data_IF_096738235681
#
_entry.id   IF_096738235681
#
_cell.length_a   1.000
_cell.length_b   1.000
_cell.length_c   1.000
_cell.angle_alpha   90.00
_cell.angle_beta   90.00
_cell.angle_gamma   90.00
#
_symmetry.space_group_name_H-M   'P 1'
#
loop_
_entity.id
_entity.type
_entity.pdbx_description
1 polymer ?
#
# COMPACT_ATOMS: atom_id res chain seq x y z
N UNK A 1 8.27 -29.31 34.02
CA UNK A 1 7.77 -30.22 33.39
C UNK A 1 6.99 -30.29 32.60
N UNK A 2 7.58 -30.11 30.79
CA UNK A 2 7.24 -30.04 29.73
C UNK A 2 6.44 -31.00 28.86
N UNK A 3 4.97 -30.45 28.69
CA UNK A 3 4.26 -31.15 27.81
C UNK A 3 4.66 -31.12 26.24
N UNK A 4 4.96 -31.82 25.67
CA UNK A 4 5.64 -31.84 24.15
C UNK A 4 4.07 -31.79 23.42
N UNK A 5 3.70 -30.75 22.79
CA UNK A 5 2.35 -31.10 22.27
C UNK A 5 3.03 -31.44 20.81
N UNK A 6 2.40 -32.76 20.49
CA UNK A 6 3.20 -33.45 19.25
C UNK A 6 2.59 -33.39 17.87
N UNK A 7 3.62 -32.68 17.35
CA UNK A 7 3.24 -32.02 16.11
C UNK A 7 3.20 -33.27 14.77
N UNK A 8 2.74 -34.06 15.21
CA UNK A 8 2.00 -35.11 13.32
C UNK A 8 0.98 -35.38 13.90
N UNK A 9 -0.09 -34.09 14.79
CA UNK A 9 -1.93 -34.12 14.17
C UNK A 9 -1.64 -32.86 13.44
N UNK A 10 -0.66 -31.92 13.16
CA UNK A 10 -1.24 -31.14 12.39
C UNK A 10 -0.79 -31.13 10.78
N UNK A 11 -0.10 -31.90 10.38
CA UNK A 11 0.34 -32.32 9.15
C UNK A 11 -0.97 -33.25 8.70
N UNK A 12 -1.83 -33.73 8.90
CA UNK A 12 -2.91 -34.71 8.23
C UNK A 12 -3.89 -33.98 8.27
N UNK A 13 -3.94 -32.67 8.46
CA UNK A 13 -5.04 -31.52 7.51
C UNK A 13 -4.63 -30.82 6.41
N UNK A 14 -3.29 -30.95 5.90
CA UNK A 14 -3.24 -30.36 4.72
C UNK A 14 -3.22 -31.44 3.41
N UNK A 15 -3.97 -32.14 3.77
CA UNK A 15 -3.38 -32.98 2.15
C UNK A 15 -5.03 -33.40 1.60
N UNK A 16 -5.78 -32.55 1.01
CA UNK A 16 -6.83 -33.06 0.21
C UNK A 16 -7.23 -31.67 -0.16
N UNK A 17 -7.50 -31.08 -1.51
CA UNK A 17 -8.01 -30.46 -2.25
C UNK A 17 -9.69 -30.49 -1.85
N UNK A 18 -10.20 -29.93 -0.98
CA UNK A 18 -11.71 -30.08 -0.98
C UNK A 18 -12.09 -28.74 -1.16
N UNK A 19 -13.11 -29.22 -2.10
CA UNK A 19 -14.07 -27.61 -2.75
C UNK A 19 -14.76 -27.73 -1.48
N UNK A 20 -14.58 -26.97 -1.10
CA UNK A 20 -16.05 -26.25 0.12
C UNK A 20 -17.05 -25.70 -0.40
N UNK A 21 -17.78 -26.37 -1.06
CA UNK A 21 -19.02 -26.34 -1.64
C UNK A 21 -20.04 -25.63 -0.27
N UNK A 22 -19.67 -24.08 0.38
CA UNK A 22 -20.76 -23.16 1.19
C UNK A 22 -22.07 -23.95 0.12
N UNK A 23 -22.88 -24.57 0.50
CA UNK A 23 -23.80 -24.74 0.66
C UNK A 23 -25.03 -23.65 1.28
N UNK A 24 -25.24 -22.49 0.70
CA UNK A 24 -25.68 -21.81 0.59
C UNK A 24 -27.00 -22.15 0.60
N UNK A 25 -28.64 -21.95 1.67
CA UNK A 25 -29.03 -21.70 1.70
C UNK A 25 -29.65 -20.67 0.55
N UNK A 26 -30.29 -21.57 -0.93
CA UNK A 26 -30.89 -20.52 -1.98
C UNK A 26 -31.76 -19.59 -1.48
N UNK A 27 -30.93 -18.28 -1.45
CA UNK A 27 -32.14 -17.07 -1.35
C UNK A 27 -32.75 -17.09 -2.83
N UNK A 28 -34.36 -17.84 -2.70
CA UNK A 28 -34.72 -17.32 -4.10
C UNK A 28 -34.98 -15.87 -4.36
N UNK A 29 -34.83 -15.35 -5.57
CA UNK A 29 -34.87 -14.16 -6.42
C UNK A 29 -33.73 -12.94 -5.34
N UNK A 30 -33.24 -12.52 -6.10
CA UNK A 30 -32.45 -11.40 -5.49
C UNK A 30 -30.88 -11.15 -5.36
N UNK A 31 -30.40 -10.67 -6.28
CA UNK A 31 -28.74 -10.65 -6.25
C UNK A 31 -28.27 -10.43 -4.86
N UNK A 32 -27.21 -10.17 -4.71
CA UNK A 32 -26.66 -9.77 -3.01
C UNK A 32 -27.22 -8.10 -3.53
N UNK A 33 -27.10 -7.49 -2.38
CA UNK A 33 -27.39 -5.96 -1.56
C UNK A 33 -26.37 -4.89 -2.50
N UNK A 34 -25.22 -5.78 -1.94
CA UNK A 34 -24.22 -4.75 -2.79
C UNK A 34 -23.24 -5.63 -3.46
N UNK A 35 -22.07 -4.74 -4.26
CA UNK A 35 -20.54 -5.16 -5.13
C UNK A 35 -19.95 -4.54 -4.27
N UNK A 36 -18.78 -5.31 -3.95
CA UNK A 36 -17.48 -5.09 -3.52
C UNK A 36 -16.19 -5.49 -4.75
N UNK A 37 -15.81 -4.03 -5.46
CA UNK A 37 -14.75 -4.54 -6.59
C UNK A 37 -13.42 -4.30 -5.70
N UNK A 38 -12.46 -5.32 -6.27
CA UNK A 38 -11.03 -4.89 -5.40
C UNK A 38 -9.94 -5.25 -7.15
N UNK A 39 -9.47 -4.03 -7.14
CA UNK A 39 -8.73 -4.21 -8.40
C UNK A 39 -8.12 -2.63 -8.65
N UNK A 40 -7.94 -2.63 -9.76
CA UNK A 40 -6.77 -1.34 -10.31
C UNK A 40 -7.43 -0.57 -11.31
N UNK A 41 -7.14 0.98 -11.95
CA UNK A 41 -8.17 1.51 -12.50
C UNK A 41 -7.99 1.07 -14.03
N UNK A 42 -7.02 0.86 -14.59
CA UNK A 42 -6.98 0.14 -15.89
C UNK A 42 -8.21 -0.72 -16.57
N UNK A 43 -8.39 -1.78 -15.22
CA UNK A 43 -9.06 -2.67 -15.69
C UNK A 43 -10.35 -2.41 -15.09
N UNK A 44 -10.63 -1.75 -14.10
CA UNK A 44 -11.80 -1.27 -13.11
C UNK A 44 -12.47 -0.03 -14.65
N UNK A 45 -11.74 0.39 -15.41
CA UNK A 45 -12.77 1.36 -16.17
C UNK A 45 -13.69 0.21 -17.21
N UNK A 46 -13.27 -0.97 -17.75
CA UNK A 46 -13.73 -1.60 -18.47
C UNK A 46 -14.70 -2.50 -17.99
N UNK A 47 -14.38 -2.93 -16.63
CA UNK A 47 -15.17 -3.65 -15.61
C UNK A 47 -16.06 -2.89 -15.06
N UNK A 48 -16.23 -1.53 -14.62
CA UNK A 48 -17.29 -0.72 -14.06
C UNK A 48 -18.37 -0.21 -15.73
N UNK A 49 -17.27 0.11 -17.19
CA UNK A 49 -18.50 0.06 -18.04
C UNK A 49 -19.52 -1.59 -18.06
N UNK A 50 -18.76 -2.08 -18.29
CA UNK A 50 -19.51 -3.96 -18.11
C UNK A 50 -20.66 -3.67 -17.01
N UNK A 51 -20.40 -3.46 -15.78
CA UNK A 51 -21.39 -3.43 -15.14
C UNK A 51 -22.46 -2.95 -15.22
N UNK A 52 -22.12 -1.28 -15.52
CA UNK A 52 -23.09 -0.36 -15.74
C UNK A 52 -24.35 -0.76 -16.99
N UNK A 53 -23.50 -1.33 -17.92
CA UNK A 53 -24.27 -2.05 -19.07
C UNK A 53 -25.50 -2.87 -18.62
N UNK A 54 -25.19 -3.89 -17.57
CA UNK A 54 -25.74 -4.76 -17.00
C UNK A 54 -27.16 -4.22 -16.29
N UNK A 55 -27.32 -2.59 -16.39
CA UNK A 55 -28.40 -1.97 -15.45
C UNK A 55 -29.02 -2.35 -14.29
N UNK A 56 -28.31 -2.56 -13.51
CA UNK A 56 -27.91 -3.14 -12.21
C UNK A 56 -27.65 -1.87 -11.49
N UNK A 57 -28.26 -1.39 -10.46
CA UNK A 57 -27.77 -0.41 -9.23
C UNK A 57 -27.84 -0.75 -8.12
N UNK A 58 -27.23 -1.36 -7.82
CA UNK A 58 -26.15 -1.56 -6.29
C UNK A 58 -25.10 -1.35 -5.81
N UNK A 59 -25.34 -1.00 -4.54
CA UNK A 59 -24.05 0.17 -3.77
C UNK A 59 -23.11 -0.71 -4.13
N UNK A 60 -21.92 -0.15 -4.49
CA UNK A 60 -20.47 -0.38 -5.17
C UNK A 60 -19.46 -0.09 -3.84
N UNK A 61 -18.47 -1.30 -3.35
CA UNK A 61 -18.10 -0.75 -2.07
C UNK A 61 -16.68 -0.99 -3.01
N UNK A 62 -15.52 -0.39 -3.18
CA UNK A 62 -13.98 -0.52 -3.22
C UNK A 62 -13.04 0.05 -2.46
N UNK A 63 -11.58 -0.68 -2.64
CA UNK A 63 -10.94 -0.37 -1.74
C UNK A 63 -10.08 1.04 -2.21
N UNK A 64 -8.64 0.87 -2.02
CA UNK A 64 -7.59 2.19 -2.15
C UNK A 64 -7.00 1.79 -3.54
N UNK A 65 -7.75 0.46 -3.82
CA UNK A 65 -6.28 -0.31 -5.44
C UNK A 65 -7.60 0.88 -6.69
N UNK A 66 -8.76 1.27 -6.38
CA UNK A 66 -9.47 2.13 -7.62
C UNK A 66 -9.74 3.35 -6.95
N UNK A 67 -9.00 4.05 -6.08
CA UNK A 67 -9.33 5.57 -6.10
C UNK A 67 -8.03 5.63 -6.84
N UNK A 68 -8.64 6.83 -8.20
CA UNK A 68 -8.42 6.91 -9.34
C UNK A 68 -9.47 8.34 -9.45
N UNK A 69 -8.84 9.47 -8.80
CA UNK A 69 -10.18 10.83 -9.74
C UNK A 69 -10.17 10.96 -11.15
N UNK A 70 -9.38 10.05 -11.97
CA UNK A 70 -9.82 9.77 -13.33
C UNK A 70 -10.77 8.67 -13.65
N UNK A 71 -11.49 8.05 -12.64
CA UNK A 71 -12.01 6.76 -12.82
C UNK A 71 -13.22 7.25 -13.67
N UNK A 72 -13.82 8.08 -13.05
CA UNK A 72 -14.90 7.92 -13.40
C UNK A 72 -15.67 8.57 -14.92
N UNK A 73 -14.79 9.22 -14.77
CA UNK A 73 -14.34 10.28 -16.37
C UNK A 73 -14.38 9.16 -17.40
N UNK A 74 -13.55 8.39 -17.15
CA UNK A 74 -13.03 6.92 -18.29
C UNK A 74 -14.17 6.25 -18.38
N UNK A 75 -14.43 5.89 -16.71
CA UNK A 75 -15.63 4.96 -17.10
C UNK A 75 -16.92 5.57 -17.93
N UNK A 76 -17.01 6.92 -17.87
CA UNK A 76 -18.33 7.62 -18.55
C UNK A 76 -19.67 7.85 -18.25
N UNK A 77 -19.67 7.00 -16.94
CA UNK A 77 -20.83 6.91 -15.79
C UNK A 77 -20.86 7.64 -14.61
N UNK A 78 -22.14 7.95 -14.26
CA UNK A 78 -22.14 7.99 -13.25
C UNK A 78 -21.81 7.34 -11.77
N UNK A 79 -20.79 7.74 -11.25
CA UNK A 79 -20.64 6.63 -9.83
C UNK A 79 -20.44 6.66 -8.28
N UNK A 80 -21.67 7.73 -8.37
CA UNK A 80 -22.49 7.97 -6.94
C UNK A 80 -22.82 6.52 -5.92
N UNK A 81 -22.90 5.50 -6.47
CA UNK A 81 -23.42 4.67 -6.01
C UNK A 81 -21.81 3.98 -5.27
N UNK A 82 -21.20 4.53 -5.46
CA UNK A 82 -19.33 3.52 -5.32
C UNK A 82 -19.25 4.38 -3.97
N UNK A 83 -19.09 3.51 -2.97
CA UNK A 83 -18.05 4.11 -1.93
C UNK A 83 -16.65 3.26 -1.81
N UNK A 84 -16.32 4.68 -1.37
CA UNK A 84 -14.00 3.60 -1.58
C UNK A 84 -13.76 3.43 0.10
N UNK A 85 -13.23 2.63 0.05
CA UNK A 85 -11.66 2.98 1.30
C UNK A 85 -10.17 3.22 1.08
N UNK A 86 -9.76 3.82 1.35
CA UNK A 86 -7.72 3.88 1.69
C UNK A 86 -7.50 4.28 2.94
N UNK A 87 -6.05 4.21 2.30
CA UNK A 87 -5.45 4.90 3.69
C UNK A 87 -5.27 6.05 3.35
N UNK A 88 -5.66 6.66 5.05
CA UNK A 88 -5.59 7.91 4.87
C UNK A 88 -4.49 8.96 4.82
N UNK A 89 -3.65 9.77 4.42
CA UNK A 89 -2.64 10.47 4.97
C UNK A 89 -3.10 11.49 6.23
N UNK A 90 -2.87 10.85 7.42
CA UNK A 90 -3.03 11.42 8.61
C UNK A 90 -1.73 11.79 9.16
N UNK A 91 -0.48 11.84 9.05
CA UNK A 91 0.82 12.48 9.51
C UNK A 91 0.59 13.66 10.31
N UNK A 92 1.44 13.63 11.50
CA UNK A 92 1.53 15.33 12.18
C UNK A 92 2.03 16.22 10.67
N UNK A 93 2.76 15.98 9.77
CA UNK A 93 3.17 16.85 8.78
C UNK A 93 2.83 16.46 7.17
N UNK A 94 1.49 16.17 7.34
CA UNK A 94 0.43 16.24 6.41
C UNK A 94 0.75 17.38 5.39
N UNK A 95 0.05 18.55 6.20
CA UNK A 95 0.22 19.64 5.58
C UNK A 95 1.45 20.48 4.90
N UNK A 96 2.44 20.15 5.57
CA UNK A 96 4.04 20.57 4.86
C UNK A 96 4.16 19.74 3.52
N UNK A 97 3.93 18.64 3.45
CA UNK A 97 3.80 17.46 2.29
C UNK A 97 2.81 18.28 1.33
N UNK A 98 1.69 18.48 1.56
CA UNK A 98 0.68 18.98 0.67
C UNK A 98 0.93 20.73 -0.08
N UNK A 99 1.64 21.22 0.78
CA UNK A 99 2.01 22.49 0.48
C UNK A 99 3.32 22.33 -0.79
N UNK A 100 4.13 21.54 -0.13
CA UNK A 100 5.64 21.22 -1.14
C UNK A 100 5.17 20.61 -2.30
N UNK A 101 4.02 19.06 -2.56
CA UNK A 101 3.71 18.68 -3.58
C UNK A 101 3.12 19.88 -4.23
N UNK A 102 2.49 20.52 -3.73
CA UNK A 102 1.55 21.64 -5.04
C UNK A 102 2.60 22.68 -5.16
N UNK A 103 3.59 23.41 -4.48
CA UNK A 103 4.57 24.46 -5.03
C UNK A 103 5.46 23.71 -6.06
N UNK A 104 5.39 22.18 -6.28
CA UNK A 104 6.31 21.59 -7.30
C UNK A 104 5.71 21.25 -8.10
N UNK A 105 4.47 20.79 -8.32
CA UNK A 105 3.41 20.03 -8.99
C UNK A 105 2.46 21.07 -9.45
N UNK A 106 2.01 21.92 -9.06
CA UNK A 106 1.12 22.63 -9.35
C UNK A 106 -0.73 21.38 -9.67
N UNK A 107 -0.13 20.33 -8.69
CA UNK A 107 -1.69 19.71 -8.31
C UNK A 107 -1.68 19.50 -7.04
N UNK A 108 -2.86 19.13 -6.62
CA UNK A 108 -2.91 18.55 -5.42
C UNK A 108 -2.59 16.55 -5.59
N UNK A 109 -1.98 16.69 -4.12
CA UNK A 109 -1.45 15.14 -3.77
C UNK A 109 -2.60 14.09 -4.22
N UNK A 110 -2.30 12.91 -4.37
CA UNK A 110 -3.18 11.85 -5.08
C UNK A 110 -2.73 10.65 -3.98
N UNK A 111 -3.70 9.62 -3.27
CA UNK A 111 -3.49 8.48 -3.07
C UNK A 111 -2.25 7.79 -2.93
N UNK A 112 -1.73 7.39 -2.17
CA UNK A 112 -0.43 6.78 -1.82
C UNK A 112 0.95 8.08 -1.79
N UNK A 113 0.76 9.12 -2.22
CA UNK A 113 1.45 10.19 -2.50
C UNK A 113 2.43 10.59 -1.37
N UNK A 114 1.65 11.02 -0.44
CA UNK A 114 2.53 11.01 0.98
C UNK A 114 3.55 9.62 1.82
N UNK A 115 2.95 8.80 1.52
CA UNK A 115 3.48 7.37 1.91
C UNK A 115 4.68 6.93 0.75
N UNK A 116 4.45 7.63 -0.67
CA UNK A 116 5.66 7.38 -1.84
C UNK A 116 6.84 8.53 -1.12
N UNK A 117 6.34 9.75 -0.56
CA UNK A 117 7.27 10.88 0.02
C UNK A 117 8.03 10.24 1.43
N UNK A 118 7.44 9.50 2.25
CA UNK A 118 7.90 9.00 3.88
C UNK A 118 8.76 7.53 3.55
N UNK A 119 8.20 6.81 2.61
CA UNK A 119 9.42 5.54 2.14
C UNK A 119 10.52 6.74 1.66
N UNK A 120 10.63 7.06 0.64
CA UNK A 120 11.85 7.65 0.22
C UNK A 120 13.11 8.65 1.06
N UNK A 121 12.21 9.46 1.99
CA UNK A 121 12.72 9.91 3.17
C UNK A 121 13.51 9.46 4.33
N UNK A 122 12.24 7.98 4.38
CA UNK A 122 13.07 7.01 5.52
C UNK A 122 13.83 6.39 5.03
N UNK A 123 14.20 5.96 3.95
CA UNK A 123 15.43 5.22 3.50
C UNK A 123 16.45 6.21 2.92
N UNK A 124 16.57 7.54 2.90
CA UNK A 124 17.51 8.23 2.74
C UNK A 124 18.14 8.80 4.22
N UNK A 125 17.42 8.78 5.10
CA UNK A 125 17.71 9.48 6.14
C UNK A 125 18.49 7.75 7.10
N UNK A 126 18.12 6.60 7.01
CA UNK A 126 18.35 5.54 7.12
C UNK A 126 19.30 5.12 6.80
N UNK A 127 19.99 5.48 5.86
CA UNK A 127 21.35 5.39 4.74
C UNK A 127 21.99 6.59 4.87
N UNK A 128 22.16 7.86 5.57
CA UNK A 128 22.67 8.86 6.05
C UNK A 128 23.45 8.15 7.69
N UNK A 129 22.22 7.38 8.30
CA UNK A 129 22.27 7.15 9.48
C UNK A 129 23.72 5.86 9.22
N UNK A 130 23.24 5.02 8.34
CA UNK A 130 24.06 4.02 8.18
C UNK A 130 25.50 4.45 8.41
N UNK A 131 26.18 5.69 7.48
CA UNK A 131 27.10 6.23 6.64
C UNK A 131 27.87 5.55 5.47
N UNK A 132 26.92 3.95 5.09
CA UNK A 132 27.50 3.87 3.84
C UNK A 132 26.20 2.55 3.05
N UNK A 133 26.39 2.74 1.53
CA UNK A 133 25.36 2.04 0.73
C UNK A 133 25.47 0.34 0.94
N UNK A 134 24.94 0.11 2.27
CA UNK A 134 24.85 -1.15 2.44
C UNK A 134 23.68 -1.72 2.49
N UNK A 135 23.01 -2.61 2.57
CA UNK A 135 21.84 -2.92 2.67
C UNK A 135 21.63 -3.66 4.10
N UNK A 136 22.21 -4.20 4.62
CA UNK A 136 22.23 -4.43 5.98
C UNK A 136 22.14 -3.50 7.20
N UNK A 137 23.64 -2.71 6.92
CA UNK A 137 23.73 -1.51 7.42
C UNK A 137 22.31 -0.37 7.56
N UNK A 138 21.91 -0.18 6.50
CA UNK A 138 20.56 0.55 6.27
C UNK A 138 19.16 -0.15 6.55
N UNK A 139 19.32 -1.68 6.61
CA UNK A 139 18.19 -2.11 7.48
C UNK A 139 18.26 -1.80 8.59
N UNK A 140 19.17 -2.29 9.31
CA UNK A 140 19.02 -2.03 11.47
C UNK A 140 19.01 -0.53 11.05
N UNK A 141 19.24 0.42 10.84
CA UNK A 141 18.53 2.23 11.18
C UNK A 141 17.20 2.28 10.65
N UNK A 142 16.51 1.60 9.83
CA UNK A 142 15.20 1.99 9.28
C UNK A 142 14.25 2.32 10.49
N UNK A 143 14.38 1.20 11.85
CA UNK A 143 13.22 1.82 12.86
C UNK A 143 14.19 2.94 13.57
N UNK A 144 15.25 2.68 13.57
CA UNK A 144 15.84 3.71 14.48
C UNK A 144 15.84 5.14 14.25
N UNK A 145 15.72 5.30 12.88
CA UNK A 145 15.28 6.84 12.41
C UNK A 145 14.11 7.16 12.00
N UNK A 146 12.82 6.28 12.70
CA UNK A 146 11.69 6.35 12.04
C UNK A 146 10.91 6.02 13.68
N UNK A 147 10.82 5.59 14.69
CA UNK A 147 10.54 5.45 16.04
C UNK A 147 11.47 6.36 16.55
N UNK A 148 10.35 6.47 18.05
CA UNK A 148 11.39 6.91 19.28
C UNK A 148 12.23 6.37 19.99
N UNK A 149 12.69 6.42 20.84
CA UNK A 149 13.70 8.65 20.92
C UNK A 149 14.47 8.73 19.58
N UNK A 150 14.09 10.25 19.74
CA UNK A 150 14.90 11.16 18.98
C UNK A 150 14.08 12.48 18.87
N UNK A 151 15.32 13.45 18.50
CA UNK A 151 15.01 14.48 17.73
C UNK A 151 13.51 14.59 16.73
N UNK A 152 12.72 15.23 16.71
CA UNK A 152 11.41 15.18 15.66
C UNK A 152 11.64 15.95 14.58
N UNK A 153 11.52 15.38 13.89
CA UNK A 153 11.92 15.72 11.90
C UNK A 153 10.46 15.83 10.86
N UNK A 154 10.31 16.31 10.25
CA UNK A 154 9.69 16.39 8.94
C UNK A 154 10.20 16.40 7.88
N UNK A 155 9.18 16.50 6.78
CA UNK A 155 8.87 17.34 5.25
C UNK A 155 9.98 18.88 5.40
N UNK A 156 9.45 19.26 6.13
CA UNK A 156 9.75 21.02 6.51
C UNK A 156 11.05 20.96 6.81
N UNK A 157 11.71 20.21 7.39
CA UNK A 157 13.29 20.50 8.12
C UNK A 157 14.13 18.71 7.49
N UNK A 158 13.41 18.33 6.62
CA UNK A 158 14.55 17.07 6.06
C UNK A 158 15.79 16.89 5.99
N UNK A 159 16.36 18.46 5.35
CA UNK A 159 17.50 18.88 5.48
C UNK A 159 18.10 18.82 6.71
N UNK A 160 17.87 19.26 7.30
CA UNK A 160 18.21 19.29 8.98
C UNK A 160 18.49 17.69 9.51
N UNK A 161 17.01 17.03 9.27
CA UNK A 161 17.15 15.78 10.10
C UNK A 161 18.20 14.53 9.18
N UNK A 162 18.61 14.84 7.92
CA UNK A 162 19.51 13.98 6.99
C UNK A 162 20.96 14.59 7.63
N UNK A 163 21.11 15.46 8.04
CA UNK A 163 22.20 15.99 8.74
C UNK A 163 22.74 15.42 10.26
N UNK A 164 21.93 15.79 10.81
CA UNK A 164 21.58 14.73 12.19
C UNK A 164 21.97 13.78 12.33
N UNK A 165 21.54 12.52 11.29
CA UNK A 165 21.33 11.20 11.14
C UNK A 165 23.27 11.00 10.66
N UNK A 166 23.70 12.10 9.98
CA UNK A 166 24.71 11.80 9.21
C UNK A 166 25.48 12.11 10.30
N UNK A 167 25.23 13.06 11.12
CA UNK A 167 26.08 13.42 12.42
C UNK A 167 26.21 12.14 13.14
N UNK A 168 25.23 11.18 13.59
CA UNK A 168 25.20 9.95 14.25
C UNK A 168 23.99 10.36 15.22
N UNK A 169 23.35 11.48 15.53
CA UNK A 169 22.05 11.67 16.29
C UNK A 169 21.02 10.35 16.16
N UNK A 170 20.50 10.85 17.41
CA UNK A 170 18.95 10.32 17.43
C UNK A 170 17.68 10.85 17.16
N UNK A 171 17.18 10.49 15.92
CA UNK A 171 16.44 11.22 14.89
C UNK A 171 15.09 10.14 14.92
N UNK A 172 14.07 11.07 15.42
CA UNK A 172 12.49 10.51 15.10
C UNK A 172 11.69 11.02 13.74
N UNK A 173 11.28 10.59 12.48
CA UNK A 173 10.74 10.88 11.51
C UNK A 173 9.63 10.75 11.93
N UNK A 174 8.99 11.62 11.68
CA UNK A 174 7.27 12.33 11.65
C UNK A 174 6.68 12.32 10.58
N UNK A 175 6.23 11.82 9.42
CA UNK A 175 5.98 11.60 7.70
C UNK A 175 4.56 12.51 7.78
N UNK A 176 5.10 12.80 6.43
CA UNK A 176 3.62 13.31 5.80
C UNK A 176 2.16 11.90 5.79
N UNK A 177 2.32 11.34 6.04
CA UNK A 177 1.31 9.84 5.81
C UNK A 177 0.63 9.45 7.28
N UNK A 178 1.90 9.59 8.20
CA UNK A 178 1.69 8.91 9.33
C UNK A 178 2.79 9.18 10.65
N UNK A 179 3.02 9.12 11.21
CA UNK A 179 3.89 9.19 12.08
C UNK A 179 5.46 8.50 11.98
N UNK A 180 4.92 7.30 11.38
CA UNK A 180 6.39 6.71 10.45
C UNK A 180 6.48 5.41 11.30
N UNK A 181 6.27 5.37 12.39
CA UNK A 181 6.47 4.10 13.52
C UNK A 181 6.22 3.36 12.85
N UNK A 182 6.94 1.96 12.90
CA UNK A 182 7.32 0.55 12.55
C UNK A 182 6.84 -0.35 13.66
N UNK A 183 6.17 -1.14 13.33
CA UNK A 183 5.99 -2.30 14.67
C UNK A 183 7.19 -3.38 13.73
N UNK A 184 7.23 -4.47 14.53
CA UNK A 184 8.22 -5.71 14.70
C UNK A 184 7.92 -6.43 13.48
N UNK A 185 7.14 -6.08 12.14
CA UNK A 185 6.68 -6.53 10.95
C UNK A 185 7.37 -5.88 9.57
N UNK A 186 7.27 -4.40 10.11
CA UNK A 186 7.95 -3.29 9.06
C UNK A 186 6.61 -2.39 8.82
N UNK A 187 5.49 -2.61 9.59
CA UNK A 187 4.31 -2.05 9.01
C UNK A 187 4.12 -1.14 9.88
N UNK A 188 3.42 -0.13 9.31
CA UNK A 188 3.04 1.36 10.04
C UNK A 188 2.68 1.09 11.59
N UNK A 189 2.74 1.45 12.53
CA UNK A 189 2.27 1.44 14.32
C UNK A 189 1.29 2.38 13.98
N UNK A 190 1.18 3.28 13.32
CA UNK A 190 -0.11 4.21 13.23
C UNK A 190 -0.94 4.00 11.44
N UNK A 191 -1.98 3.67 11.63
CA UNK A 191 -2.60 3.99 10.48
C UNK A 191 -3.96 4.77 10.23
N UNK A 192 -4.50 5.21 9.71
CA UNK A 192 -5.77 6.06 9.29
C UNK A 192 -6.41 5.33 7.75
N UNK A 193 -8.08 5.31 7.66
CA UNK A 193 -8.38 5.20 6.63
C UNK A 193 -9.39 6.33 6.31
N UNK A 194 -9.88 6.55 4.86
CA UNK A 194 -10.67 7.48 5.12
C UNK A 194 -11.88 6.45 4.05
N UNK A 195 -12.96 6.57 4.63
CA UNK A 195 -14.16 6.32 3.53
C UNK A 195 -14.51 7.59 3.22
N UNK A 196 -14.67 7.22 1.79
CA UNK A 196 -14.80 8.49 0.37
C UNK A 196 -15.98 8.12 -0.57
N UNK A 197 -15.95 8.79 -1.38
CA UNK A 197 -16.45 8.90 -2.46
C UNK A 197 -16.33 10.15 -3.78
N UNK A 198 -16.44 9.89 -5.09
CA UNK A 198 -15.98 9.90 -5.85
C UNK A 198 -16.91 11.36 -6.10
N UNK A 199 -16.07 12.47 -6.22
CA UNK A 199 -16.42 14.19 -6.06
C UNK A 199 -16.22 14.42 -7.29
N UNK A 200 -16.02 14.27 -8.25
CA UNK A 200 -15.77 15.00 -9.84
C UNK A 200 -15.78 16.30 -10.13
N UNK A 201 -16.42 17.37 -9.18
CA UNK A 201 -16.60 18.84 -9.01
C UNK A 201 -15.37 19.26 -8.45
N UNK A 202 -14.90 18.37 -7.31
CA UNK A 202 -13.61 18.90 -6.66
C UNK A 202 -12.49 18.95 -7.09
N UNK A 203 -11.41 19.60 -6.97
CA UNK A 203 -10.09 19.83 -7.64
C UNK A 203 -9.56 18.12 -7.37
N UNK A 204 -9.62 17.29 -6.82
CA UNK A 204 -9.08 16.21 -6.25
C UNK A 204 -9.72 15.20 -7.15
N UNK A 205 -10.83 15.44 -7.40
CA UNK A 205 -12.00 14.25 -7.62
C UNK A 205 -12.36 13.22 -6.59
N UNK A 206 -12.04 13.37 -5.49
CA UNK A 206 -12.93 12.45 -4.36
C UNK A 206 -13.09 13.52 -2.94
N UNK A 207 -14.35 12.93 -2.34
CA UNK A 207 -14.42 13.27 -1.08
C UNK A 207 -14.35 12.47 0.01
N UNK A 208 -13.51 12.54 0.78
CA UNK A 208 -13.20 12.33 2.07
C UNK A 208 -14.92 12.65 3.07
N UNK A 209 -15.51 11.30 3.12
CA UNK A 209 -16.98 11.08 4.33
C UNK A 209 -16.56 10.81 5.72
N UNK A 210 -15.53 10.09 6.11
CA UNK A 210 -15.15 9.84 7.48
C UNK A 210 -13.92 9.50 7.52
N UNK A 211 -13.06 9.75 8.22
CA UNK A 211 -11.49 8.86 8.90
C UNK A 211 -11.42 7.85 10.18
N UNK A 212 -10.76 7.21 9.87
CA UNK A 212 -10.56 6.19 10.79
C UNK A 212 -9.08 5.98 11.55
N UNK A 213 -8.96 6.22 12.77
CA UNK A 213 -7.46 5.84 13.15
C UNK A 213 -7.23 4.56 14.10
N UNK A 214 -6.22 4.36 13.78
CA UNK A 214 -5.52 2.66 14.25
C UNK A 214 -4.37 2.92 15.11
N UNK A 215 -4.26 2.44 15.82
CA UNK A 215 -2.57 2.42 16.76
C UNK A 215 -2.31 0.92 17.08
N UNK A 216 -1.08 0.59 16.95
CA UNK A 216 -0.36 -0.52 17.41
C UNK A 216 0.65 0.30 17.61
N UNK A 217 1.42 -1.04 18.92
CA UNK A 217 2.69 -1.16 19.01
C UNK A 217 3.80 -0.69 18.11
N UNK A 218 4.95 0.10 18.12
CA UNK A 218 6.14 0.09 17.53
C UNK A 218 7.23 -0.17 18.04
N UNK A 219 7.90 -0.97 17.16
CA UNK A 219 9.33 -1.82 17.81
C UNK A 219 9.58 -2.57 17.33
N UNK A 220 10.51 -3.48 17.14
CA UNK A 220 11.65 -4.40 16.20
C UNK A 220 12.92 -4.08 16.73
N UNK A 221 13.99 -5.31 15.29
CA UNK A 221 15.06 -4.98 15.48
C UNK A 221 15.32 -3.15 15.38
N UNK A 222 16.67 -2.78 15.46
CA UNK A 222 17.41 -1.73 15.45
C UNK A 222 18.94 -1.39 15.90
N UNK A 223 19.49 -0.78 15.62
CA UNK A 223 21.01 -0.38 16.07
C UNK A 223 21.00 0.36 16.70
N UNK A 224 22.04 0.14 17.87
CA UNK A 224 22.50 0.94 18.84
C UNK A 224 23.03 2.37 18.65
N UNK A 225 23.11 2.28 17.70
CA UNK A 225 23.76 3.78 17.33
C UNK A 225 23.98 4.24 15.56
N UNK A 226 24.42 5.20 14.98
CA UNK A 226 24.42 5.43 13.84
C UNK A 226 25.65 6.01 13.60
N UNK A 227 26.37 5.14 12.62
CA UNK A 227 27.88 5.43 12.33
C UNK A 227 27.94 6.65 11.70
N UNK A 228 27.19 7.21 10.52
CA UNK A 228 26.66 8.35 10.15
C UNK A 228 27.77 8.79 9.06
N UNK A 229 27.88 9.50 8.41
CA UNK A 229 29.03 10.24 7.67
C UNK A 229 28.30 11.13 6.74
N UNK A 230 29.34 12.20 6.33
CA UNK A 230 29.51 13.18 5.60
C UNK A 230 30.04 12.69 4.17
N UNK A 231 30.27 13.60 3.38
CA UNK A 231 31.22 14.08 1.90
C UNK A 231 31.03 12.39 0.97
N UNK A 232 29.92 12.11 1.05
CA UNK A 232 29.24 10.78 0.02
C UNK A 232 28.06 11.05 -1.12
N UNK A 233 28.33 9.87 -1.68
CA UNK A 233 26.53 10.01 -2.26
C UNK A 233 25.63 8.67 -1.73
N UNK A 234 24.39 8.80 -1.16
CA UNK A 234 23.11 8.18 -0.92
C UNK A 234 22.74 7.69 -2.42
N UNK A 235 22.26 6.44 -2.01
CA UNK A 235 21.78 5.65 -3.16
C UNK A 235 20.45 5.08 -2.52
N UNK A 236 19.03 5.71 -3.66
CA UNK A 236 18.03 5.38 -3.03
C UNK A 236 17.38 4.90 -4.49
N UNK A 237 16.96 3.61 -5.02
CA UNK A 237 16.08 3.29 -5.97
C UNK A 237 14.38 3.80 -6.25
N UNK A 238 13.60 3.56 -7.03
CA UNK A 238 11.88 3.95 -7.30
C UNK A 238 12.13 2.64 -8.03
N UNK A 239 11.18 1.94 -7.59
CA UNK A 239 10.54 1.04 -8.58
C UNK A 239 8.98 0.78 -8.38
N UNK A 240 8.24 1.89 -8.98
CA UNK A 240 6.86 2.13 -9.39
C UNK A 240 6.25 1.83 -10.87
N UNK A 241 4.99 1.83 -10.94
CA UNK A 241 4.15 2.06 -12.00
C UNK A 241 4.22 3.33 -13.00
N UNK A 242 5.24 3.17 -14.09
CA UNK A 242 5.14 4.72 -14.68
C UNK A 242 3.54 3.97 -15.80
N UNK A 243 3.70 2.86 -16.25
CA UNK A 243 2.61 2.11 -17.04
C UNK A 243 1.92 0.76 -16.36
N UNK A 244 0.30 0.53 -17.06
CA UNK A 244 0.11 -0.52 -17.13
C UNK A 244 -1.16 -0.03 -15.95
N UNK A 245 -1.53 -1.20 -14.77
CA UNK A 245 -2.84 -0.90 -14.76
C UNK A 245 -2.80 -0.05 -13.44
N UNK A 246 -1.78 0.66 -12.83
CA UNK A 246 -2.03 1.28 -12.02
C UNK A 246 -1.32 3.16 -12.37
N UNK A 247 -1.04 3.16 -13.73
CA UNK A 247 -0.83 4.23 -14.36
C UNK A 247 -0.96 5.81 -14.01
N UNK A 248 -2.60 5.58 -13.64
CA UNK A 248 -2.77 6.71 -13.37
C UNK A 248 -2.66 7.61 -11.65
N UNK A 249 -2.21 6.53 -10.99
CA UNK A 249 -1.57 6.68 -9.69
C UNK A 249 -0.38 6.85 -9.70
N UNK A 250 0.66 5.95 -10.26
CA UNK A 250 2.09 5.85 -10.32
C UNK A 250 2.94 7.03 -10.60
N UNK A 251 2.22 8.40 -11.80
CA UNK A 251 3.01 9.26 -11.64
C UNK A 251 3.18 10.34 -10.75
N UNK A 252 2.38 10.78 -10.39
CA UNK A 252 1.85 11.20 -8.93
C UNK A 252 2.89 10.54 -7.68
N UNK A 253 2.85 9.32 -7.60
CA UNK A 253 3.75 8.53 -6.54
C UNK A 253 5.06 8.94 -7.29
N UNK A 254 5.45 8.71 -8.04
CA UNK A 254 6.84 8.54 -8.75
C UNK A 254 7.28 10.36 -8.14
N UNK A 255 6.52 11.07 -8.60
CA UNK A 255 6.53 12.70 -8.28
C UNK A 255 6.90 12.92 -6.89
N UNK A 256 6.04 12.69 -5.73
CA UNK A 256 6.41 12.53 -4.23
C UNK A 256 7.35 11.91 -3.91
N UNK A 257 7.86 10.81 -4.68
CA UNK A 257 9.36 9.94 -4.49
C UNK A 257 10.56 10.86 -4.44
N UNK A 258 10.43 12.00 -5.73
CA UNK A 258 11.96 12.81 -6.03
C UNK A 258 11.72 14.07 -4.99
N UNK A 259 10.48 14.59 -4.41
CA UNK A 259 10.63 15.68 -3.51
C UNK A 259 11.76 14.94 -2.01
N UNK A 260 11.71 13.84 -1.64
CA UNK A 260 12.99 13.85 -0.64
C UNK A 260 14.11 13.81 -1.24
N UNK A 261 14.38 13.67 -2.24
CA UNK A 261 15.54 13.47 -3.05
C UNK A 261 16.27 15.20 -3.39
N UNK A 262 14.86 15.34 -3.82
CA UNK A 262 15.23 17.55 -4.40
C UNK A 262 15.88 17.94 -2.94
N UNK A 263 14.91 18.19 -1.98
CA UNK A 263 15.33 18.30 -1.13
C UNK A 263 16.82 18.78 -0.38
N UNK A 264 17.35 17.46 -0.64
CA UNK A 264 18.65 17.09 -0.17
C UNK A 264 19.60 17.66 -1.08
N UNK A 265 19.44 17.23 -2.20
CA UNK A 265 20.00 17.57 -3.85
C UNK A 265 20.28 19.31 -3.95
N UNK A 266 19.16 20.10 -3.57
CA UNK A 266 19.28 21.31 -3.62
C UNK A 266 19.52 22.00 -2.01
N UNK A 267 19.38 20.72 -1.02
CA UNK A 267 19.52 21.55 0.27
C UNK A 267 21.27 21.36 0.91
N UNK A 268 21.63 22.32 2.10
CA UNK A 268 23.09 22.41 2.20
C UNK A 268 23.32 21.41 3.10
N UNK A 269 23.40 20.60 2.90
CA UNK A 269 24.35 19.53 2.68
C UNK A 269 25.40 18.49 2.75
N UNK A 270 26.14 17.95 3.38
CA UNK A 270 27.62 18.05 2.45
C UNK A 270 26.86 15.93 1.83
N UNK A 271 26.39 16.03 1.52
CA UNK A 271 25.52 14.74 0.93
C UNK A 271 24.99 14.48 -0.47
N UNK A 272 24.87 13.90 -0.98
CA UNK A 272 23.90 14.08 -2.20
C UNK A 272 23.36 12.44 -2.30
N UNK A 273 21.99 12.70 -3.13
CA UNK A 273 21.45 11.25 -3.01
C UNK A 273 21.17 10.86 -4.98
N UNK A 274 21.67 9.99 -5.14
CA UNK A 274 21.53 9.53 -6.07
C UNK A 274 20.37 8.11 -6.58
N UNK A 275 19.65 8.60 -7.58
CA UNK A 275 18.33 7.51 -7.59
C UNK A 275 18.27 7.01 -9.25
N UNK A 276 17.51 6.27 -9.48
CA UNK A 276 17.26 5.35 -10.44
C UNK A 276 15.68 4.68 -10.61
N UNK A 277 14.92 5.18 -11.77
CA UNK A 277 13.45 4.77 -11.24
C UNK A 277 13.37 3.79 -13.00
N UNK A 278 12.67 2.93 -12.18
CA UNK A 278 12.61 1.67 -12.76
C UNK A 278 10.45 1.17 -12.71
N UNK A 279 9.90 1.08 -14.18
CA UNK A 279 8.64 1.11 -14.12
C UNK A 279 8.28 -0.33 -14.07
N UNK A 280 7.22 -0.38 -12.97
CA UNK A 280 6.81 -1.76 -12.36
C UNK A 280 5.72 -2.73 -13.88
N UNK A 281 5.10 -1.44 -14.45
CA UNK A 281 4.12 -1.69 -15.64
C UNK A 281 3.01 -2.54 -15.21
N UNK A 282 2.82 -2.49 -13.89
CA UNK A 282 1.99 -2.94 -12.28
C UNK A 282 2.24 -4.77 -12.91
N UNK A 283 3.23 -4.97 -13.48
CA UNK A 283 3.23 -6.33 -14.01
C UNK A 283 4.43 -7.36 -13.70
N UNK A 284 4.09 -8.25 -13.12
CA UNK A 284 5.60 -9.06 -12.36
C UNK A 284 6.79 -9.10 -12.82
N UNK A 285 6.77 -9.70 -14.64
CA UNK A 285 7.91 -9.85 -15.37
C UNK A 285 8.84 -8.88 -15.33
N UNK A 286 8.15 -7.28 -15.44
CA UNK A 286 8.47 -5.81 -15.40
C UNK A 286 9.26 -5.54 -14.31
N UNK A 287 8.31 -5.99 -12.88
CA UNK A 287 9.03 -5.53 -11.53
C UNK A 287 10.45 -6.21 -11.25
N UNK A 288 10.65 -7.29 -11.85
CA UNK A 288 11.65 -8.61 -11.36
C UNK A 288 13.14 -8.17 -12.22
N UNK A 289 12.58 -7.48 -13.29
CA UNK A 289 13.65 -6.78 -14.34
C UNK A 289 13.89 -5.85 -13.91
N UNK A 290 13.02 -4.69 -13.71
CA UNK A 290 13.54 -3.20 -12.91
C UNK A 290 14.19 -3.54 -11.71
N UNK A 291 13.50 -4.52 -10.68
CA UNK A 291 14.60 -4.73 -9.18
C UNK A 291 15.49 -4.86 -9.66
N UNK A 292 16.20 -5.82 -10.19
CA UNK A 292 17.68 -6.41 -10.81
C UNK A 292 18.24 -5.94 -11.09
N UNK A 293 17.55 -4.62 -12.54
CA UNK A 293 18.35 -3.27 -12.67
C UNK A 293 19.27 -2.39 -11.35
N UNK A 294 18.25 -2.29 -10.55
CA UNK A 294 18.28 -1.84 -9.28
C UNK A 294 19.30 -2.33 -8.83
N UNK A 295 19.35 -3.54 -8.38
CA UNK A 295 20.26 -4.06 -7.61
C UNK A 295 21.89 -4.22 -8.15
N UNK A 296 21.65 -4.68 -9.61
CA UNK A 296 22.95 -4.51 -10.17
C UNK A 296 23.56 -3.15 -10.47
N UNK A 297 22.62 -2.08 -10.24
CA UNK A 297 23.67 -0.77 -10.80
C UNK A 297 24.04 0.14 -8.79
N UNK A 298 23.51 -0.95 -8.39
CA UNK A 298 24.11 -1.02 -6.49
C UNK A 298 23.35 0.10 -5.64
N UNK A 299 22.55 -0.18 -5.95
CA UNK A 299 20.74 0.60 -5.30
C UNK A 299 20.67 -0.19 -3.72
N UNK A 300 21.18 0.18 -2.69
CA UNK A 300 20.82 -0.78 -1.42
C UNK A 300 19.62 -0.66 -0.97
N UNK A 301 18.70 0.11 -0.92
CA UNK A 301 17.59 0.11 -0.69
C UNK A 301 16.57 1.03 -1.76
N UNK A 302 15.24 0.35 -1.45
CA UNK A 302 14.27 0.92 -2.76
C UNK A 302 13.12 0.73 -2.31
N UNK A 303 12.61 2.22 -3.09
CA UNK A 303 10.82 2.42 -2.45
C UNK A 303 10.36 1.53 -3.79
N UNK A 304 9.13 0.91 -3.17
CA UNK A 304 8.18 -0.15 -3.95
C UNK A 304 8.67 -1.31 -3.70
N UNK A 305 8.11 -2.26 -4.89
CA UNK A 305 6.70 -1.77 -5.89
C UNK A 305 5.66 -1.04 -4.88
N UNK A 306 4.65 -0.68 -6.03
CA UNK A 306 3.50 -0.14 -5.48
C UNK A 306 2.76 -1.49 -5.55
N UNK A 307 2.61 -2.33 -6.11
CA UNK A 307 1.45 -3.52 -5.86
C UNK A 307 1.92 -4.41 -5.49
N UNK A 308 1.19 -5.38 -4.91
CA UNK A 308 1.50 -6.07 -3.32
C UNK A 308 1.57 -7.45 -4.22
N UNK A 309 1.19 -7.67 -5.30
CA UNK A 309 0.84 -8.70 -6.68
C UNK A 309 2.43 -8.68 -7.45
N UNK A 310 2.92 -7.43 -7.30
CA UNK A 310 4.55 -7.73 -7.85
C UNK A 310 5.46 -7.37 -6.50
N UNK A 311 4.96 -6.81 -5.68
CA UNK A 311 6.07 -6.92 -4.22
C UNK A 311 6.27 -7.71 -3.41
N UNK A 312 5.56 -8.55 -3.47
CA UNK A 312 5.94 -9.94 -2.98
C UNK A 312 7.17 -10.97 -3.76
N UNK A 313 6.52 -10.96 -4.58
CA UNK A 313 7.68 -11.52 -5.48
C UNK A 313 9.06 -10.85 -5.55
N UNK A 314 9.42 -9.79 -5.68
CA UNK A 314 10.51 -8.86 -5.92
C UNK A 314 10.90 -8.54 -4.79
N UNK A 315 10.07 -8.28 -3.48
CA UNK A 315 10.85 -9.08 -2.10
C UNK A 315 11.70 -10.31 -2.10
N UNK A 316 10.32 -11.39 -2.42
CA UNK A 316 10.93 -12.92 -1.99
C UNK A 316 12.54 -13.38 -3.39
N UNK A 317 12.42 -12.82 -4.36
CA UNK A 317 13.14 -13.03 -5.47
C UNK A 317 14.23 -12.51 -5.36
N UNK A 318 14.52 -11.18 -5.16
CA UNK A 318 15.66 -10.05 -5.63
C UNK A 318 15.64 -9.37 -3.95
N UNK A 319 15.08 -8.59 -3.60
CA UNK A 319 15.30 -7.72 -2.56
C UNK A 319 15.64 -8.86 -1.22
N UNK A 320 15.58 -9.68 -0.51
CA UNK A 320 15.76 -10.55 0.67
C UNK A 320 16.82 -11.52 0.65
N UNK A 321 17.12 -12.20 -1.11
CA UNK A 321 18.42 -12.32 -1.51
C UNK A 321 19.48 -11.87 -1.79
N UNK A 322 19.54 -10.74 -1.93
CA UNK A 322 20.24 -9.72 -2.24
C UNK A 322 20.61 -8.54 -0.94
N UNK A 323 20.10 -8.49 0.16
CA UNK A 323 19.93 -7.93 1.22
C UNK A 323 19.71 -6.65 0.89
N UNK A 324 18.57 -6.13 -0.21
CA UNK A 324 18.67 -4.82 -0.29
C UNK A 324 17.14 -4.81 0.57
N UNK A 325 17.65 -2.93 1.04
CA UNK A 325 15.96 -2.81 2.02
C UNK A 325 14.72 -2.43 0.63
N UNK A 326 14.10 -2.90 1.15
CA UNK A 326 12.63 -2.61 0.33
C UNK A 326 11.39 -1.83 0.83
N UNK A 327 11.38 -0.65 0.94
CA UNK A 327 10.21 -0.12 1.44
C UNK A 327 8.60 0.88 0.51
N UNK A 328 7.67 -0.32 0.51
CA UNK A 328 7.06 -0.24 -0.23
C UNK A 328 6.02 0.75 -0.12
N UNK A 329 5.69 2.25 -0.66
CA UNK A 329 4.45 2.97 -0.24
C UNK A 329 2.88 2.76 -0.55
N UNK A 330 2.76 1.53 -1.04
CA UNK A 330 1.33 1.49 -1.06
C UNK A 330 0.62 -0.31 -1.61
N UNK A 331 1.80 -1.47 -0.96
CA UNK A 331 1.77 -2.52 -1.03
C UNK A 331 0.84 -2.88 0.24
N UNK A 332 -0.48 -3.07 0.05
CA UNK A 332 -1.56 -3.02 1.60
C UNK A 332 -1.79 -4.48 1.97
N UNK A 333 -1.07 -5.93 1.14
CA UNK A 333 -1.87 -7.11 1.25
C UNK A 333 -1.19 -7.97 2.59
N UNK A 334 -2.17 -8.26 3.17
CA UNK A 334 -1.42 -9.03 4.15
C UNK A 334 -0.07 -9.86 4.27
N UNK A 335 0.15 -10.47 2.95
CA UNK A 335 0.89 -11.91 3.31
C UNK A 335 2.39 -10.79 3.15
N UNK A 336 2.19 -9.13 2.88
CA UNK A 336 3.61 -8.25 3.32
C UNK A 336 3.85 -8.56 5.01
N UNK A 337 2.99 -8.55 5.34
CA UNK A 337 2.97 -8.42 7.17
C UNK A 337 3.74 -9.55 7.29
N UNK A 338 3.32 -10.96 6.56
CA UNK A 338 3.67 -12.14 6.76
C UNK A 338 5.34 -12.95 6.27
N UNK A 339 5.61 -11.81 5.89
CA UNK A 339 7.23 -12.24 4.96
C UNK A 339 8.45 -12.74 5.93
N UNK A 340 8.83 -13.71 5.50
CA UNK A 340 9.63 -14.50 6.29
C UNK A 340 11.14 -12.92 5.16
N UNK A 341 11.34 -11.80 5.91
CA UNK A 341 12.16 -11.04 5.10
C UNK A 341 13.39 -10.71 5.68
N UNK A 342 14.20 -10.98 7.17
CA UNK A 342 15.05 -10.87 7.75
C UNK A 342 14.94 -9.00 7.90
N UNK A 343 13.90 -8.77 8.22
CA UNK A 343 13.84 -7.01 8.09
C UNK A 343 13.99 -6.42 7.06
N UNK A 344 14.16 -6.84 5.75
CA UNK A 344 14.39 -6.06 4.80
C UNK A 344 13.27 -5.42 4.11
N UNK A 345 11.83 -5.69 4.68
CA UNK A 345 10.87 -5.44 3.88
C UNK A 345 9.70 -4.16 4.76
N UNK A 346 9.86 -3.41 4.92
CA UNK A 346 9.00 -2.54 5.09
C UNK A 346 8.14 -1.46 4.39
N UNK A 347 7.28 -0.97 4.87
CA UNK A 347 5.71 0.02 4.00
C UNK A 347 4.94 1.10 4.83
N UNK A 348 5.42 2.15 4.11
CA UNK A 348 4.53 3.22 4.47
C UNK A 348 2.98 3.12 4.41
N UNK A 349 2.39 2.02 3.69
CA UNK A 349 1.28 2.51 3.56
C UNK A 349 0.52 0.75 4.78
N UNK A 350 -0.50 1.17 5.33
CA UNK A 350 -0.93 0.04 6.22
C UNK A 350 -1.70 -1.24 5.46
N UNK A 351 -1.90 -2.11 6.43
CA UNK A 351 -2.43 -3.48 6.36
C UNK A 351 -3.63 -3.63 5.90
N UNK A 352 -3.80 -4.45 5.01
CA UNK A 352 -5.26 -4.97 4.37
C UNK A 352 -5.85 -5.91 5.48
N UNK A 353 -5.28 -6.21 7.13
CA UNK A 353 -6.16 -6.53 8.25
C UNK A 353 -6.62 -5.27 8.59
N UNK A 354 -6.73 -4.55 8.90
CA UNK A 354 -7.30 -2.81 8.94
C UNK A 354 -8.51 -2.45 7.98
N UNK A 355 -8.24 -2.73 6.83
CA UNK A 355 -8.94 -2.35 5.85
C UNK A 355 -10.21 -3.23 5.58
N UNK A 356 -9.73 -4.51 5.58
CA UNK A 356 -11.13 -5.32 5.47
C UNK A 356 -12.34 -5.22 6.41
N UNK A 357 -12.00 -4.47 7.96
CA UNK A 357 -12.73 -4.59 8.45
C UNK A 357 -13.73 -2.92 8.92
N UNK A 358 -12.74 -1.98 8.60
CA UNK A 358 -13.21 -0.70 7.70
C UNK A 358 -13.95 -0.95 6.54
N UNK A 359 -13.79 -1.77 5.68
CA UNK A 359 -14.63 -2.10 4.31
C UNK A 359 -15.97 -2.82 5.16
N UNK A 360 -15.70 -3.96 6.05
CA UNK A 360 -16.73 -4.73 6.51
C UNK A 360 -18.19 -3.62 7.38
N UNK A 361 -17.12 -2.85 8.20
CA UNK A 361 -18.23 -1.52 8.46
C UNK A 361 -18.81 -1.05 7.77
N UNK A 362 -18.38 -0.51 6.73
CA UNK A 362 -19.04 0.82 5.85
C UNK A 362 -19.96 0.02 4.92
N UNK A 363 -20.04 -1.45 4.72
CA UNK A 363 -21.05 -2.25 4.17
C UNK A 363 -22.12 -2.71 5.49
N UNK A 364 -21.95 -3.02 6.51
CA UNK A 364 -22.96 -2.98 7.72
C UNK A 364 -23.55 -1.79 8.01
N UNK A 365 -22.88 -1.00 8.20
CA UNK A 365 -23.44 -0.06 9.13
C UNK A 365 -23.63 1.15 8.24
N UNK A 366 -23.05 1.40 7.02
CA UNK A 366 -23.22 2.71 5.97
C UNK A 366 -24.20 2.36 5.50
N UNK A 367 -24.06 1.13 4.55
CA UNK A 367 -25.06 0.62 3.10
C UNK A 367 -26.17 0.11 4.02
N UNK A 368 -25.78 -0.59 4.54
CA UNK A 368 -27.11 -1.19 5.62
C UNK A 368 -27.09 -2.74 4.78
N UNK A 369 -26.35 -3.08 4.42
CA UNK A 369 -26.45 -4.37 3.20
C UNK A 369 -26.18 -5.96 4.01
N UNK A 370 -27.05 -6.59 3.91
CA UNK A 370 -27.47 -7.76 4.78
C UNK A 370 -26.26 -9.25 3.95
N UNK A 371 -26.03 -8.30 2.82
CA UNK A 371 -25.32 -9.87 1.59
C UNK A 371 -24.58 -8.77 0.61
N UNK A 372 -23.50 -9.69 0.43
CA UNK A 372 -22.12 -9.19 -0.77
C UNK A 372 -22.03 -9.97 -1.43
N UNK A 373 -22.05 -9.48 -3.07
CA UNK A 373 -20.75 -10.22 -3.68
C UNK A 373 -18.91 -9.25 -3.83
N UNK A 374 -18.05 -10.19 -4.00
CA UNK A 374 -16.87 -9.65 -4.43
C UNK A 374 -16.80 -9.92 -5.87
N UNK A 375 -15.94 -9.62 -6.46
CA UNK A 375 -14.96 -9.36 -7.76
C UNK A 375 -13.94 -8.43 -7.01
N UNK A 376 -12.42 -9.52 -7.31
CA UNK A 376 -11.18 -9.38 -7.04
C UNK A 376 -9.73 -9.55 -8.23
N UNK A 377 -9.42 -8.70 -8.36
CA UNK A 377 -8.42 -8.69 -9.30
C UNK A 377 -7.41 -10.16 -9.03
N UNK A 378 -7.31 -11.14 -9.65
CA UNK A 378 -6.78 -12.58 -9.45
C UNK A 378 -4.93 -12.36 -9.22
N UNK A 379 -4.77 -11.92 -8.09
CA UNK A 379 -3.71 -12.11 -7.57
C UNK A 379 -3.72 -11.99 -5.74
N UNK A 380 -2.51 -12.05 -5.04
CA UNK A 380 -2.60 -12.12 -3.25
C UNK A 380 -3.10 -10.98 -2.90
N UNK A 381 -3.14 -9.83 -3.50
CA UNK A 381 -3.81 -8.29 -3.27
C UNK A 381 -5.08 -8.32 -2.87
N UNK A 382 -6.26 -8.78 -4.31
CA UNK A 382 -7.80 -8.99 -4.58
C UNK A 382 -7.91 -10.68 -3.81
N UNK A 383 -7.44 -10.99 -3.71
CA UNK A 383 -7.69 -12.46 -2.93
C UNK A 383 -7.88 -12.56 -0.99
N UNK A 384 -6.70 -12.07 -0.99
CA UNK A 384 -6.35 -11.66 0.58
C UNK A 384 -7.50 -10.88 0.76
N UNK A 385 -8.10 -9.58 0.46
CA UNK A 385 -8.88 -8.65 0.86
C UNK A 385 -10.09 -8.90 1.19
N UNK A 386 -10.11 -9.40 -0.27
CA UNK A 386 -11.47 -10.44 -0.49
C UNK A 386 -12.02 -11.00 0.89
N UNK A 387 -11.08 -11.99 1.05
CA UNK A 387 -11.44 -13.06 2.23
C UNK A 387 -11.20 -12.26 3.47
N UNK A 388 -10.50 -11.40 3.89
CA UNK A 388 -10.48 -10.27 4.74
C UNK A 388 -11.91 -9.44 5.38
N UNK A 389 -12.46 -9.09 3.96
CA UNK A 389 -13.78 -8.53 3.93
C UNK A 389 -14.64 -9.31 4.40
N UNK A 390 -15.13 -10.78 3.75
CA UNK A 390 -15.92 -11.63 3.94
C UNK A 390 -15.78 -12.15 5.31
N UNK A 391 -14.57 -12.23 5.92
CA UNK A 391 -14.43 -12.43 7.53
C UNK A 391 -15.28 -11.26 8.47
N UNK A 392 -14.95 -10.08 7.93
CA UNK A 392 -15.23 -9.37 8.68
C UNK A 392 -16.56 -9.27 8.88
N UNK A 393 -17.16 -8.94 7.89
CA UNK A 393 -18.84 -8.53 7.35
C UNK A 393 -19.08 -9.39 8.21
N UNK A 394 -19.18 -10.85 7.72
CA UNK A 394 -19.88 -12.10 8.73
C UNK A 394 -19.78 -12.06 10.41
N UNK A 395 -18.22 -11.54 10.52
CA UNK A 395 -17.99 -12.31 11.84
C UNK A 395 -18.33 -10.90 12.86
N UNK A 396 -18.23 -9.06 12.56
CA UNK A 396 -18.77 -8.14 13.57
C UNK A 396 -19.39 -7.61 12.46
N UNK A 397 -20.99 -7.94 11.57
CA UNK A 397 -21.61 -7.18 10.84
C UNK A 397 -23.06 -8.26 10.31
N UNK A 398 -22.44 -9.59 10.65
CA UNK A 398 -23.42 -10.71 10.47
C UNK A 398 -23.98 -10.79 8.61
N UNK A 399 -23.34 -9.70 7.97
CA UNK A 399 -23.20 -10.01 6.93
C UNK A 399 -23.04 -11.31 6.24
N UNK A 400 -22.97 -11.57 4.76
CA UNK A 400 -22.95 -12.54 3.94
C UNK A 400 -21.82 -12.39 2.64
N UNK A 401 -21.18 -12.77 2.22
CA UNK A 401 -20.59 -12.92 1.08
C UNK A 401 -20.69 -14.29 -0.03
N UNK A 402 -21.75 -13.86 -0.92
CA UNK A 402 -22.71 -15.10 -1.39
C UNK A 402 -21.52 -15.52 -2.45
N UNK A 403 -20.56 -14.38 -2.97
CA UNK A 403 -20.00 -15.08 -4.50
C UNK A 403 -18.25 -14.18 -4.08
N UNK A 404 -17.14 -14.81 -4.22
CA UNK A 404 -16.26 -14.38 -4.35
C UNK A 404 -15.58 -15.00 -5.47
N UNK A 405 -16.07 -13.71 -6.88
CA UNK A 405 -14.98 -14.12 -8.30
C UNK A 405 -14.30 -13.38 -8.69
N UNK A 406 -12.91 -14.47 -8.83
CA UNK A 406 -11.79 -13.51 -9.82
C UNK A 406 -11.75 -13.39 -11.04
N UNK A 407 -10.79 -12.04 -11.27
CA UNK A 407 -11.32 -11.41 -12.82
C UNK A 407 -9.76 -11.30 -12.92
N UNK A 408 -9.08 -11.55 -14.03
CA UNK A 408 -7.52 -11.10 -14.99
C UNK A 408 -7.70 -9.77 -15.20
N UNK A 409 -6.59 -8.70 -15.04
CA UNK A 409 -6.33 -7.87 -15.56
C UNK A 409 -6.39 -7.69 -17.37
N UNK A 410 -6.89 -6.43 -18.07
CA UNK A 410 -6.69 -6.70 -19.18
C UNK A 410 -7.78 -7.28 -20.23
N UNK A 411 -8.73 -7.68 -19.41
CA UNK A 411 -9.60 -8.50 -19.87
C UNK A 411 -10.35 -7.44 -20.76
N UNK A 412 -10.92 -7.55 -22.32
CA UNK A 412 -11.92 -6.70 -23.16
C UNK A 412 -13.21 -6.87 -22.22
N UNK A 413 -13.50 -7.88 -21.92
CA UNK A 413 -14.88 -7.94 -21.22
C UNK A 413 -15.18 -8.60 -19.78
N UNK A 414 -15.81 -8.16 -19.15
CA UNK A 414 -15.91 -8.82 -17.34
C UNK A 414 -17.02 -9.14 -17.44
N UNK A 415 -17.82 -9.33 -17.99
CA UNK A 415 -19.62 -9.69 -18.16
C UNK A 415 -19.71 -10.86 -17.44
N UNK A 416 -19.08 -11.87 -17.80
CA UNK A 416 -19.07 -12.96 -17.41
C UNK A 416 -18.79 -13.57 -15.54
N UNK A 417 -18.09 -12.60 -15.48
CA UNK A 417 -17.23 -12.51 -13.72
C UNK A 417 -18.27 -11.56 -13.00
N UNK A 418 -18.93 -10.87 -14.14
CA UNK A 418 -19.98 -9.52 -12.82
C UNK A 418 -21.42 -10.47 -13.45
N UNK A 419 -21.59 -11.46 -13.89
CA UNK A 419 -23.22 -11.84 -13.56
C UNK A 419 -22.91 -12.97 -12.77
N UNK A 420 -21.53 -13.89 -12.57
CA UNK A 420 -21.01 -14.70 -11.83
C UNK A 420 -21.41 -14.14 -10.45
N UNK A 421 -20.76 -13.07 -10.20
CA UNK A 421 -20.69 -11.77 -9.07
C UNK A 421 -22.49 -11.90 -8.36
N UNK A 422 -23.39 -11.76 -9.33
CA UNK A 422 -24.23 -11.00 -8.95
C UNK A 422 -25.61 -11.73 -9.12
N UNK A 423 -25.64 -13.18 -9.32
CA UNK A 423 -26.83 -14.02 -9.69
C UNK A 423 -27.51 -13.94 -11.11
#
# INVERSE_FOLDING_TARGET
MSQKIDRRAYLRAAGAATTVGLMGTLQQGGGPDMLTVIGYPESGIQLFRDFYATGRDVPVLVPDGLQSSSLPKEVGNNMQNVTGTAPAAAGPNQQAFTKLFRDRYDSPPGVFTAQSYDSVAILILANAAAGENDGQKIRDQMRRVANPPGTEYGPENLVDAVRAAANGEDINYQGASSSTNFDANGDPASAAYDVWKFAPQTEDGIRVVNTRQFQSNAGGPEANNAPGGLGRTIRVGILLPQTGDLASVGGPMIQASRLPIQQVNEGNVDLQVETQVEDTQTARQASLSGANALVNAGFPAISGPASSGNNIPVASEVFIPNQIVGCSPSSTAITVTRLQDDDYIFRTAPSDLLQGGVMAQVAGERIGAQSAATLYVNNDYGQQLSNQFAQKFQQEQGGNVTNQVAFNKGESSYSSVIQQALG
#
